data_IF_108732940902
#
_entry.id   IF_108732940902
#
_cell.length_a   1.000
_cell.length_b   1.000
_cell.length_c   1.000
_cell.angle_alpha   90.00
_cell.angle_beta   90.00
_cell.angle_gamma   90.00
#
_symmetry.space_group_name_H-M   'P 1'
#
loop_
_entity.id
_entity.type
_entity.pdbx_description
1 polymer ?
#
# COMPACT_ATOMS: atom_id res chain seq x y z
N UNK A 1 -4.89 -13.17 -8.77
CA UNK A 1 -6.02 -13.21 -8.95
C UNK A 1 -7.18 -14.06 -9.10
N UNK A 2 -8.36 -14.21 -8.29
CA UNK A 2 -9.04 -15.60 -7.76
C UNK A 2 -10.46 -14.83 -8.97
N UNK A 3 -10.70 -16.36 -9.24
CA UNK A 3 -11.56 -16.39 -10.21
C UNK A 3 -13.16 -17.05 -9.79
N UNK A 4 -14.26 -16.93 -9.35
CA UNK A 4 -15.16 -17.54 -9.13
C UNK A 4 -16.53 -17.66 -9.87
N UNK A 5 -17.13 -18.46 -9.89
CA UNK A 5 -18.27 -18.44 -10.65
C UNK A 5 -19.39 -18.17 -9.34
N UNK A 6 -20.49 -17.12 -9.55
CA UNK A 6 -21.42 -16.40 -8.42
C UNK A 6 -22.67 -17.65 -9.33
N UNK A 7 -22.95 -18.50 -8.09
CA UNK A 7 -24.77 -19.20 -8.89
C UNK A 7 -25.59 -18.29 -7.72
N UNK A 8 -25.54 -17.24 -7.11
CA UNK A 8 -26.63 -17.18 -6.24
C UNK A 8 -26.56 -15.14 -6.29
N UNK A 9 -27.31 -14.75 -6.23
CA UNK A 9 -27.88 -13.35 -5.78
C UNK A 9 -27.48 -13.75 -4.35
N UNK A 10 -27.07 -12.05 -3.71
CA UNK A 10 -26.97 -11.58 -2.31
C UNK A 10 -25.60 -11.83 -1.83
N UNK A 11 -25.83 -11.76 -0.67
CA UNK A 11 -24.09 -11.97 -0.23
C UNK A 11 -23.89 -13.58 -0.33
N UNK A 12 -22.37 -13.31 -0.73
CA UNK A 12 -21.15 -14.28 -0.86
C UNK A 12 -19.95 -14.85 -0.23
N UNK A 13 -20.17 -15.24 0.75
CA UNK A 13 -18.60 -15.41 1.58
C UNK A 13 -17.76 -16.04 0.30
N UNK A 14 -16.52 -15.24 0.39
CA UNK A 14 -15.26 -16.33 -0.41
C UNK A 14 -14.30 -16.90 0.21
N UNK A 15 -14.09 -18.12 0.08
CA UNK A 15 -13.38 -18.52 0.67
C UNK A 15 -11.67 -17.92 0.43
N UNK A 16 -11.53 -16.77 0.78
CA UNK A 16 -10.62 -15.87 1.21
C UNK A 16 -10.69 -14.81 2.30
N UNK A 17 -9.61 -14.79 2.68
CA UNK A 17 -9.30 -13.93 4.13
C UNK A 17 -9.56 -12.26 3.80
N UNK A 18 -10.43 -11.71 4.17
CA UNK A 18 -10.15 -10.37 3.76
C UNK A 18 -8.86 -9.80 4.31
N UNK A 19 -8.33 -8.77 3.42
CA UNK A 19 -7.29 -7.62 3.11
C UNK A 19 -7.43 -6.56 2.13
N UNK A 20 -7.06 -5.55 3.23
CA UNK A 20 -7.45 -3.94 2.60
C UNK A 20 -7.02 -3.83 1.05
N UNK A 21 -7.19 -3.50 0.02
CA UNK A 21 -6.68 -3.30 -0.78
C UNK A 21 -7.21 -4.53 -1.95
N UNK A 22 -8.21 -5.59 -1.64
CA UNK A 22 -8.57 -6.24 -2.62
C UNK A 22 -10.04 -5.97 -3.32
N UNK A 23 -10.07 -5.65 -4.80
CA UNK A 23 -10.88 -5.06 -5.25
C UNK A 23 -11.31 -6.12 -6.37
N UNK A 24 -12.76 -6.53 -6.15
CA UNK A 24 -13.62 -7.46 -6.86
C UNK A 24 -14.40 -7.24 -8.08
N UNK A 25 -14.20 -7.55 -9.13
CA UNK A 25 -15.21 -7.54 -10.57
C UNK A 25 -16.04 -8.29 -10.70
N UNK A 26 -17.59 -7.74 -10.70
CA UNK A 26 -18.61 -8.67 -11.34
C UNK A 26 -18.53 -8.73 -12.62
N UNK A 27 -18.99 -9.45 -13.80
CA UNK A 27 -19.11 -9.25 -15.02
C UNK A 27 -17.97 -8.00 -15.47
N UNK A 28 -16.99 -7.42 -15.14
CA UNK A 28 -16.79 -6.31 -15.85
C UNK A 28 -16.86 -5.34 -14.81
N UNK A 29 -17.57 -5.06 -14.14
CA UNK A 29 -18.33 -3.98 -13.18
C UNK A 29 -17.13 -4.12 -11.78
N UNK A 30 -17.07 -3.17 -10.98
CA UNK A 30 -16.19 -3.13 -9.71
C UNK A 30 -17.91 -3.28 -8.52
N UNK A 31 -17.13 -4.36 -7.97
CA UNK A 31 -18.39 -4.63 -6.52
C UNK A 31 -17.52 -4.73 -5.20
N UNK A 32 -17.97 -3.66 -4.23
CA UNK A 32 -17.22 -4.12 -2.84
C UNK A 32 -17.12 -5.23 -2.39
N UNK A 33 -15.83 -5.33 -1.72
CA UNK A 33 -15.46 -6.51 -0.94
C UNK A 33 -15.46 -5.78 0.29
N UNK A 34 -16.11 -6.61 1.78
CA UNK A 34 -16.11 -6.31 2.64
C UNK A 34 -15.98 -7.64 3.39
N UNK A 35 -15.53 -7.30 5.24
CA UNK A 35 -14.78 -8.11 6.02
C UNK A 35 -15.87 -8.51 6.39
N UNK A 36 -16.33 -10.14 6.01
CA UNK A 36 -17.39 -10.75 7.53
C UNK A 36 -17.17 -10.80 9.12
N UNK A 37 -18.12 -11.90 9.39
CA UNK A 37 -17.99 -11.69 11.46
C UNK A 37 -16.51 -12.58 11.37
N UNK A 38 -16.61 -13.33 10.30
CA UNK A 38 -15.58 -14.57 10.10
C UNK A 38 -14.36 -14.24 10.00
N UNK A 39 -14.13 -12.74 9.73
CA UNK A 39 -12.94 -12.55 8.76
C UNK A 39 -12.59 -12.85 7.09
N UNK A 40 -13.63 -13.26 6.87
CA UNK A 40 -13.71 -13.69 5.40
C UNK A 40 -14.20 -12.51 4.33
N UNK A 41 -13.67 -12.40 3.23
CA UNK A 41 -14.07 -11.24 2.23
C UNK A 41 -15.49 -11.99 2.03
N UNK A 42 -16.49 -10.62 1.68
CA UNK A 42 -17.79 -11.14 1.24
C UNK A 42 -18.03 -9.93 0.27
N UNK A 43 -18.90 -10.71 -0.61
CA UNK A 43 -19.52 -9.30 -1.85
C UNK A 43 -21.19 -9.56 -1.49
N UNK A 44 -21.39 -8.56 -1.68
CA UNK A 44 -22.92 -8.51 -2.28
C UNK A 44 -22.84 -8.23 -3.06
N UNK A 45 -23.72 -8.94 -3.98
CA UNK A 45 -24.14 -8.59 -5.27
C UNK A 45 -25.47 -8.71 -5.52
N UNK A 46 -26.19 -8.64 -6.60
CA UNK A 46 -27.52 -8.80 -7.13
C UNK A 46 -27.91 -9.76 -8.55
N UNK A 47 -26.54 -9.75 -8.89
CA UNK A 47 -26.90 -10.59 -10.22
C UNK A 47 -25.31 -11.66 -9.86
N UNK A 48 -25.23 -12.65 -11.01
CA UNK A 48 -24.98 -14.18 -11.26
C UNK A 48 -24.17 -13.56 -11.97
N UNK A 49 -22.74 -14.13 -12.06
CA UNK A 49 -21.36 -14.43 -12.76
C UNK A 49 -19.61 -14.40 -12.71
N UNK A 50 -19.17 -14.18 -13.20
CA UNK A 50 -18.05 -14.80 -13.11
C UNK A 50 -17.29 -13.21 -12.23
N UNK A 51 -17.46 -13.92 -10.55
CA UNK A 51 -16.17 -12.57 -9.90
C UNK A 51 -14.77 -12.65 -9.98
N UNK A 52 -14.23 -11.83 -10.16
CA UNK A 52 -12.64 -11.67 -10.01
C UNK A 52 -12.03 -10.52 -8.95
N UNK A 53 -11.40 -11.84 -8.18
CA UNK A 53 -10.98 -10.90 -6.93
C UNK A 53 -9.39 -10.65 -7.07
N UNK A 54 -9.01 -9.51 -7.10
CA UNK A 54 -7.60 -9.19 -6.96
C UNK A 54 -6.99 -8.26 -6.16
N UNK A 55 -5.54 -8.52 -5.36
CA UNK A 55 -5.25 -7.64 -4.65
C UNK A 55 -4.52 -6.42 -5.53
N UNK A 56 -5.26 -5.01 -5.45
CA UNK A 56 -4.69 -3.88 -6.33
C UNK A 56 -3.98 -3.08 -5.39
N UNK A 57 -3.81 -3.07 -4.48
CA UNK A 57 -3.35 -2.32 -2.93
C UNK A 57 -3.91 -1.30 -2.74
N UNK A 58 -3.65 -0.42 -1.73
CA UNK A 58 -4.48 0.49 -0.74
C UNK A 58 -3.93 1.77 -1.35
N UNK A 59 -4.50 2.85 -1.85
CA UNK A 59 -4.01 4.62 -1.76
C UNK A 59 -2.86 5.11 -1.05
N UNK A 60 -3.44 4.45 0.77
CA UNK A 60 -2.58 4.51 1.63
C UNK A 60 -1.09 3.82 1.78
N UNK A 61 -1.06 2.78 0.84
CA UNK A 61 0.40 2.43 0.57
C UNK A 61 0.89 2.73 -0.41
N UNK A 62 0.27 3.19 -1.72
CA UNK A 62 1.37 4.38 -1.89
C UNK A 62 1.82 5.44 -1.46
N UNK A 63 1.14 6.35 -0.59
CA UNK A 63 0.81 7.27 -0.08
C UNK A 63 2.47 7.29 0.90
N UNK A 64 2.43 5.90 1.98
CA UNK A 64 3.76 5.55 2.49
C UNK A 64 4.71 5.52 1.81
N UNK A 65 4.68 4.75 1.00
CA UNK A 65 5.82 4.10 0.28
C UNK A 65 6.66 5.50 -0.16
N UNK A 66 6.04 6.36 -0.48
CA UNK A 66 6.62 7.46 -0.69
C UNK A 66 6.70 8.62 0.22
N UNK A 67 6.33 8.84 1.27
CA UNK A 67 6.92 9.44 2.61
C UNK A 67 8.09 8.52 3.00
N UNK A 68 8.52 7.35 2.77
CA UNK A 68 9.04 6.41 3.13
C UNK A 68 10.53 6.79 2.66
N UNK A 69 10.40 6.83 1.37
CA UNK A 69 11.36 7.31 -0.05
C UNK A 69 11.73 8.62 0.34
N UNK A 70 10.76 9.54 0.55
CA UNK A 70 11.28 11.11 1.16
C UNK A 70 12.28 11.02 2.18
N UNK A 71 11.80 10.50 3.20
CA UNK A 71 12.19 9.95 4.19
C UNK A 71 14.03 10.28 4.49
N UNK A 72 13.83 8.59 3.68
CA UNK A 72 15.85 8.40 3.22
C UNK A 72 16.42 9.31 2.28
N UNK A 73 15.51 9.73 1.50
CA UNK A 73 16.32 10.98 0.86
C UNK A 73 16.54 12.20 1.41
N UNK A 74 16.02 12.42 2.51
CA UNK A 74 15.70 13.88 3.74
C UNK A 74 17.35 13.46 4.31
N UNK A 75 17.08 11.72 5.18
CA UNK A 75 18.38 11.44 6.11
C UNK A 75 19.69 11.37 5.47
N UNK A 76 19.49 10.79 4.40
CA UNK A 76 20.77 10.79 3.33
C UNK A 76 21.49 12.91 3.15
N UNK A 77 20.40 13.78 2.69
CA UNK A 77 21.03 14.72 2.70
C UNK A 77 21.45 15.93 3.62
N UNK A 78 20.78 14.90 5.09
CA UNK A 78 21.36 15.67 6.02
C UNK A 78 22.22 15.70 6.98
N UNK A 79 22.77 13.66 6.54
CA UNK A 79 24.18 13.44 6.97
C UNK A 79 25.32 13.97 5.95
N UNK A 80 24.56 14.46 4.54
CA UNK A 80 25.93 15.18 3.66
C UNK A 80 26.39 16.36 4.19
N UNK A 81 25.21 16.99 4.50
CA UNK A 81 25.00 18.84 5.33
C UNK A 81 26.09 18.45 6.69
N UNK A 82 25.88 17.59 7.56
CA UNK A 82 26.51 17.90 8.56
C UNK A 82 28.06 17.12 8.45
N UNK A 83 28.00 16.55 7.46
CA UNK A 83 29.89 16.21 7.14
C UNK A 83 30.61 17.24 6.40
N UNK A 84 29.70 18.09 5.46
CA UNK A 84 30.35 19.32 5.35
C UNK A 84 31.09 20.25 6.18
N UNK A 85 29.85 20.83 7.44
CA UNK A 85 30.52 21.34 8.44
C UNK A 85 30.80 20.93 9.39
N UNK A 86 31.28 19.65 9.84
CA UNK A 86 32.68 18.99 10.39
C UNK A 86 33.70 19.31 9.46
N UNK A 87 33.78 19.37 8.16
CA UNK A 87 35.07 19.72 7.46
C UNK A 87 35.03 21.07 7.31
N UNK A 88 34.41 21.90 7.30
CA UNK A 88 34.74 23.32 7.02
C UNK A 88 34.96 23.78 8.54
N UNK A 89 34.79 23.04 9.84
CA UNK A 89 35.41 23.45 11.46
C UNK A 89 36.64 22.87 11.40
N UNK A 90 37.15 22.18 10.24
CA UNK A 90 38.39 21.94 10.96
C UNK A 90 39.45 22.08 10.65
N UNK A 91 38.90 22.94 8.92
CA UNK A 91 40.19 23.08 8.17
C UNK A 91 40.15 24.98 8.77
N UNK A 92 39.34 25.09 9.38
CA UNK A 92 39.27 26.89 9.95
C UNK A 92 40.27 26.33 11.41
N UNK A 93 40.01 25.37 12.66
CA UNK A 93 40.93 25.14 13.14
C UNK A 93 42.73 25.29 12.57
N UNK A 94 42.82 24.12 11.82
CA UNK A 94 44.14 23.99 11.25
C UNK A 94 44.75 25.57 10.75
N UNK A 95 44.22 26.56 9.98
CA UNK A 95 44.32 27.92 10.04
C UNK A 95 44.68 28.73 10.98
N UNK A 96 43.68 28.26 11.76
CA UNK A 96 44.36 29.45 13.34
C UNK A 96 45.42 28.85 14.16
N UNK A 97 45.56 27.93 13.93
CA UNK A 97 46.91 27.09 15.08
C UNK A 97 48.25 27.29 13.84
N UNK A 98 48.63 27.92 12.89
CA UNK A 98 49.83 28.42 12.63
C UNK A 98 49.82 29.45 12.36
#
# INVERSE_FOLDING_TARGET
>A
MYKIELERNGSNELPLIYYSGYEAMLNGNRVEVYRNVNGMAEVAVNETGMLIVQYKGTPLRRVSETISLMGVIVGIALLFKNRRKENDQNDRKVLSSQ
#
